data_IF_320407216606
#
_entry.id   IF_320407216606
#
_cell.length_a   1.000
_cell.length_b   1.000
_cell.length_c   1.000
_cell.angle_alpha   90.00
_cell.angle_beta   90.00
_cell.angle_gamma   90.00
#
_symmetry.space_group_name_H-M   'P 1'
#
loop_
_entity.id
_entity.type
_entity.pdbx_description
1 polymer ?
#
# COMPACT_ATOMS: atom_id res chain seq x y z
N UNK A 1 3.12 -1.84 -60.17
CA UNK A 1 2.01 -0.87 -60.30
C UNK A 1 1.10 -2.59 -60.76
N UNK A 2 1.33 -3.47 -61.57
CA UNK A 2 0.21 -4.32 -62.03
C UNK A 2 0.06 -5.61 -60.73
N UNK A 3 1.02 -5.70 -60.11
CA UNK A 3 0.72 -6.35 -58.68
C UNK A 3 -0.39 -6.12 -57.60
N UNK A 4 -0.59 -4.97 -57.41
CA UNK A 4 -1.42 -4.16 -56.88
C UNK A 4 -2.93 -4.14 -57.53
N UNK A 5 -3.06 -3.99 -58.65
CA UNK A 5 -4.34 -3.90 -59.42
C UNK A 5 -4.47 -5.24 -59.40
N UNK A 6 -3.94 -6.85 -59.76
CA UNK A 6 -4.62 -7.77 -59.53
C UNK A 6 -4.69 -8.56 -58.55
N UNK A 7 -3.90 -7.65 -57.33
CA UNK A 7 -4.63 -7.97 -55.50
C UNK A 7 -6.19 -7.39 -55.80
N UNK A 8 -6.27 -6.51 -55.79
CA UNK A 8 -7.48 -5.97 -55.73
C UNK A 8 -8.50 -6.09 -56.42
N UNK A 9 -8.17 -6.90 -57.93
CA UNK A 9 -9.33 -7.13 -58.55
C UNK A 9 -9.58 -8.91 -58.15
N UNK A 10 -9.02 -9.54 -57.32
CA UNK A 10 -9.50 -10.96 -56.90
C UNK A 10 -9.84 -10.67 -55.70
N UNK A 11 -9.57 -9.80 -54.95
CA UNK A 11 -10.48 -9.31 -53.96
C UNK A 11 -12.29 -8.96 -53.94
N UNK A 12 -12.35 -8.75 -54.87
CA UNK A 12 -13.63 -8.39 -55.54
C UNK A 12 -14.27 -9.62 -56.47
N UNK A 13 -13.67 -10.59 -56.78
CA UNK A 13 -14.10 -11.75 -57.45
C UNK A 13 -14.38 -12.71 -56.52
N UNK A 14 -13.94 -12.70 -55.58
CA UNK A 14 -14.25 -13.71 -54.19
C UNK A 14 -14.86 -13.27 -52.68
N UNK A 15 -16.09 -12.31 -53.22
CA UNK A 15 -16.61 -11.27 -52.13
C UNK A 15 -16.58 -12.10 -50.95
N UNK A 16 -17.16 -13.54 -50.94
CA UNK A 16 -17.94 -13.90 -49.44
C UNK A 16 -16.30 -14.50 -48.93
N UNK A 17 -15.55 -14.94 -49.37
CA UNK A 17 -14.04 -15.24 -48.93
C UNK A 17 -12.88 -14.54 -47.93
N UNK A 18 -13.30 -13.35 -48.97
CA UNK A 18 -12.36 -11.97 -48.37
C UNK A 18 -13.77 -11.15 -47.23
N UNK A 19 -15.04 -11.26 -47.48
CA UNK A 19 -15.78 -10.80 -46.20
C UNK A 19 -15.17 -11.64 -44.63
N UNK A 20 -15.19 -13.16 -45.57
CA UNK A 20 -14.68 -13.90 -43.97
C UNK A 20 -13.53 -14.05 -43.30
N UNK A 21 -12.52 -13.66 -44.11
CA UNK A 21 -11.35 -13.12 -43.62
C UNK A 21 -11.27 -11.53 -43.53
N UNK A 22 -11.42 -10.78 -43.22
CA UNK A 22 -11.99 -9.40 -43.28
C UNK A 22 -12.48 -9.51 -41.70
N UNK A 23 -13.64 -9.98 -41.44
CA UNK A 23 -14.41 -10.33 -40.02
C UNK A 23 -13.59 -11.04 -39.15
N UNK A 24 -12.48 -12.40 -39.57
CA UNK A 24 -11.74 -12.90 -38.45
C UNK A 24 -10.39 -11.99 -38.13
N UNK A 25 -9.83 -11.08 -39.34
CA UNK A 25 -9.11 -10.07 -38.57
C UNK A 25 -9.42 -9.04 -38.01
N UNK A 26 -10.47 -8.75 -38.33
CA UNK A 26 -11.38 -7.68 -37.44
C UNK A 26 -11.74 -8.02 -36.01
N UNK A 27 -12.42 -9.21 -36.25
CA UNK A 27 -12.35 -9.59 -34.76
C UNK A 27 -11.25 -10.01 -34.03
N UNK A 28 -10.38 -10.50 -34.67
CA UNK A 28 -8.86 -10.94 -33.38
C UNK A 28 -8.17 -9.09 -33.31
N UNK A 29 -8.41 -8.59 -33.86
CA UNK A 29 -8.43 -7.11 -33.59
C UNK A 29 -8.64 -6.57 -32.75
N UNK A 30 -9.64 -6.63 -32.76
CA UNK A 30 -10.67 -6.22 -31.89
C UNK A 30 -10.52 -6.40 -30.02
N UNK A 31 -10.84 -7.77 -30.12
CA UNK A 31 -10.20 -8.71 -29.29
C UNK A 31 -8.70 -8.20 -28.32
N UNK A 32 -7.98 -8.12 -29.14
CA UNK A 32 -6.23 -7.42 -28.88
C UNK A 32 -6.70 -6.80 -28.32
N UNK A 33 -7.23 -5.55 -28.69
CA UNK A 33 -7.88 -4.02 -28.38
C UNK A 33 -8.09 -4.22 -26.77
N UNK A 34 -9.00 -5.08 -26.90
CA UNK A 34 -9.74 -5.03 -25.59
C UNK A 34 -9.11 -6.00 -24.96
N UNK A 35 -7.89 -6.84 -24.85
CA UNK A 35 -7.12 -7.42 -23.86
C UNK A 35 -6.29 -6.29 -23.60
N UNK A 36 -5.55 -5.73 -24.28
CA UNK A 36 -4.20 -4.77 -24.19
C UNK A 36 -4.83 -3.52 -23.44
N UNK A 37 -6.34 -3.02 -23.80
CA UNK A 37 -6.75 -1.93 -22.42
C UNK A 37 -7.11 -2.48 -21.25
N UNK A 38 -7.64 -3.88 -21.14
CA UNK A 38 -8.03 -4.33 -19.67
C UNK A 38 -6.89 -4.79 -19.28
N UNK A 39 -5.79 -5.29 -19.53
CA UNK A 39 -4.82 -5.33 -19.19
C UNK A 39 -3.96 -3.96 -18.59
N UNK A 40 -3.32 -2.82 -19.09
CA UNK A 40 -3.48 -1.71 -18.80
C UNK A 40 -4.34 -0.68 -17.88
N UNK A 41 -5.79 -1.06 -17.96
CA UNK A 41 -7.09 -0.83 -16.74
C UNK A 41 -6.38 -1.72 -15.58
N UNK A 42 -6.32 -2.57 -15.48
CA UNK A 42 -6.09 -3.47 -14.24
C UNK A 42 -4.76 -2.92 -13.51
N UNK A 43 -3.24 -2.96 -14.52
CA UNK A 43 -2.12 -2.44 -14.04
C UNK A 43 -2.19 -1.16 -13.59
N UNK A 44 -3.31 0.07 -14.14
CA UNK A 44 -2.96 1.01 -13.60
C UNK A 44 -4.19 1.45 -12.14
N UNK A 45 -4.90 -0.20 -11.93
CA UNK A 45 -5.81 0.51 -11.06
C UNK A 45 -4.82 -0.72 -10.00
N UNK A 46 -4.27 -1.65 -9.96
CA UNK A 46 -2.97 -2.62 -8.91
C UNK A 46 -1.62 -1.46 -8.87
N UNK A 47 -1.40 -0.54 -9.19
CA UNK A 47 -0.45 0.12 -9.33
C UNK A 47 -0.96 1.51 -8.14
N UNK A 48 -1.83 2.24 -8.82
CA UNK A 48 -2.31 2.98 -8.13
C UNK A 48 -3.05 3.10 -6.72
N UNK A 49 -3.63 1.71 -6.43
CA UNK A 49 -3.73 1.36 -5.58
C UNK A 49 -2.91 1.02 -4.45
N UNK A 50 -1.74 0.49 -4.73
CA UNK A 50 -0.54 0.16 -3.75
C UNK A 50 -0.03 1.29 -3.39
N UNK A 51 0.59 2.16 -4.32
CA UNK A 51 1.25 3.47 -4.44
C UNK A 51 0.67 4.50 -3.73
N UNK A 52 -0.96 4.96 -3.85
CA UNK A 52 -1.31 6.13 -3.00
C UNK A 52 -1.91 5.28 -1.53
N UNK A 53 -2.31 4.34 -1.99
CA UNK A 53 -2.91 3.69 -0.52
C UNK A 53 -2.33 3.62 0.88
N UNK A 54 -0.35 3.44 0.76
CA UNK A 54 -0.33 3.08 1.90
C UNK A 54 1.79 3.33 1.84
N UNK A 55 2.06 3.14 0.30
CA UNK A 55 3.72 3.24 0.36
C UNK A 55 4.07 4.18 -0.25
N UNK A 56 3.06 5.30 -0.81
CA UNK A 56 3.66 6.63 -1.81
C UNK A 56 4.46 6.30 -2.81
N UNK A 57 4.77 7.49 -3.62
CA UNK A 57 5.43 6.81 -4.76
C UNK A 57 6.83 6.92 -4.71
N UNK A 58 8.14 6.65 -3.63
CA UNK A 58 8.96 6.90 -3.53
C UNK A 58 9.22 6.64 -2.05
N UNK A 59 10.37 5.73 -1.87
CA UNK A 59 10.40 5.72 -0.62
C UNK A 59 12.00 5.72 -0.55
N UNK A 60 12.41 6.22 0.98
CA UNK A 60 14.27 6.11 0.74
C UNK A 60 14.10 5.32 2.04
N UNK A 61 15.02 4.13 1.73
CA UNK A 61 15.28 3.45 2.92
C UNK A 61 16.79 2.82 2.74
N UNK A 62 17.39 2.97 4.58
CA UNK A 62 18.53 1.98 4.16
C UNK A 62 18.71 0.85 3.74
N UNK A 63 20.02 1.13 2.56
CA UNK A 63 20.31 0.00 1.41
C UNK A 63 20.57 -1.75 2.61
N UNK A 64 19.30 -2.04 1.88
CA UNK A 64 19.47 -4.18 2.61
C UNK A 64 18.18 -4.15 3.16
N UNK A 65 17.18 -3.13 3.69
CA UNK A 65 16.29 -2.82 4.69
C UNK A 65 14.81 -3.81 4.29
N UNK A 66 14.68 -3.72 2.58
CA UNK A 66 13.68 -4.45 2.46
C UNK A 66 13.90 -6.23 1.62
N UNK A 67 15.42 -6.78 2.16
CA UNK A 67 15.04 -7.75 2.50
C UNK A 67 14.77 -8.34 3.79
N UNK A 68 14.95 -8.16 4.74
CA UNK A 68 15.16 -8.75 5.77
C UNK A 68 13.94 -7.86 7.02
N UNK A 69 13.34 -6.60 7.01
CA UNK A 69 12.55 -6.02 7.32
C UNK A 69 13.81 -5.82 8.81
N UNK A 70 14.90 -6.31 9.22
CA UNK A 70 15.10 -6.33 10.35
C UNK A 70 15.47 -4.26 10.81
N UNK A 71 14.99 -4.16 12.63
CA UNK A 71 14.58 -2.71 12.99
C UNK A 71 16.06 -2.38 13.33
N UNK A 72 17.47 -3.06 12.89
CA UNK A 72 18.58 -2.74 12.73
C UNK A 72 18.71 -1.47 11.20
N UNK A 73 17.94 -1.46 10.21
CA UNK A 73 18.04 -0.73 9.52
C UNK A 73 18.15 0.44 9.16
N UNK A 74 17.78 1.10 10.03
CA UNK A 74 17.91 2.71 10.38
C UNK A 74 18.69 3.39 9.79
N UNK A 75 17.56 4.64 9.04
CA UNK A 75 18.71 5.68 8.56
C UNK A 75 19.67 6.52 9.60
N UNK A 76 20.99 6.25 9.26
CA UNK A 76 22.07 6.74 10.46
C UNK A 76 21.72 8.30 10.52
N UNK A 77 21.48 9.54 9.97
CA UNK A 77 21.38 10.72 9.83
C UNK A 77 19.78 11.07 8.99
N UNK A 78 18.60 10.67 9.75
CA UNK A 78 17.76 11.31 9.54
C UNK A 78 17.65 12.66 8.98
N UNK A 79 17.71 13.49 9.74
CA UNK A 79 17.64 15.31 10.01
C UNK A 79 18.19 15.22 8.60
N UNK A 80 19.31 14.84 8.12
CA UNK A 80 20.12 15.22 6.57
C UNK A 80 19.28 14.82 5.78
N UNK A 81 18.67 13.50 5.93
CA UNK A 81 17.73 13.32 4.32
C UNK A 81 16.47 13.99 4.59
N UNK A 82 15.99 14.48 5.84
CA UNK A 82 14.69 15.37 5.39
C UNK A 82 14.98 16.80 5.17
N UNK A 83 16.28 17.24 5.45
CA UNK A 83 16.25 18.42 5.00
C UNK A 83 16.44 18.86 3.60
N UNK A 84 17.28 17.94 3.01
CA UNK A 84 17.18 17.49 1.27
C UNK A 84 16.15 17.26 0.74
N UNK A 85 14.98 16.80 1.51
CA UNK A 85 13.89 15.71 0.65
C UNK A 85 12.95 17.37 0.98
N UNK A 86 13.05 18.36 2.12
CA UNK A 86 12.49 19.87 2.14
C UNK A 86 12.79 21.04 1.32
N UNK A 87 13.88 20.77 1.22
CA UNK A 87 14.25 21.57 -0.43
C UNK A 87 14.37 21.46 -1.42
N UNK A 88 13.46 20.20 -1.91
CA UNK A 88 13.25 19.82 -2.97
C UNK A 88 11.79 20.26 -3.72
N UNK A 89 12.12 21.17 -5.26
CA UNK A 89 10.87 21.48 -5.82
C UNK A 89 10.30 20.38 -6.18
N UNK A 90 10.55 19.39 -6.26
CA UNK A 90 9.36 17.76 -7.24
C UNK A 90 8.48 17.56 -6.00
N UNK A 91 9.05 17.94 -4.59
CA UNK A 91 8.24 16.46 -3.68
C UNK A 91 6.76 17.37 -2.86
N UNK A 92 5.96 16.83 -2.79
CA UNK A 92 4.63 17.25 -2.90
C UNK A 92 4.67 17.13 -1.08
N UNK A 93 5.08 16.19 -0.44
CA UNK A 93 4.87 15.50 0.59
C UNK A 93 5.68 14.40 0.72
N UNK A 94 6.03 14.34 2.16
CA UNK A 94 6.73 13.46 3.05
C UNK A 94 6.49 12.84 4.08
N UNK A 95 6.70 11.59 4.28
CA UNK A 95 6.47 11.24 5.71
C UNK A 95 7.47 10.00 6.67
N UNK A 96 8.39 10.72 7.75
CA UNK A 96 8.98 9.70 8.33
C UNK A 96 8.32 8.34 8.62
N UNK A 97 8.72 7.47 8.78
CA UNK A 97 8.20 6.38 9.28
C UNK A 97 9.06 5.00 9.96
N UNK A 98 8.35 4.33 10.94
CA UNK A 98 9.27 3.36 11.56
C UNK A 98 8.44 1.87 11.13
N UNK A 99 8.96 1.38 10.63
CA UNK A 99 8.12 -0.07 10.51
C UNK A 99 8.91 -1.41 11.49
N UNK A 100 8.28 -2.04 12.24
CA UNK A 100 8.73 -2.58 13.49
C UNK A 100 7.52 -3.87 12.93
N UNK A 101 8.46 -5.46 12.80
CA UNK A 101 7.52 -6.64 13.07
C UNK A 101 7.36 -6.86 14.20
N UNK A 102 6.31 -7.09 14.55
CA UNK A 102 6.10 -7.44 16.03
C UNK A 102 4.62 -8.37 16.23
N UNK A 103 4.17 -7.98 17.37
CA UNK A 103 3.07 -9.26 17.96
C UNK A 103 1.52 -8.15 18.39
N UNK A 104 0.46 -8.22 18.14
CA UNK A 104 -0.83 -7.29 18.63
C UNK A 104 -1.72 -8.51 19.61
N UNK A 105 -2.06 -7.84 20.93
CA UNK A 105 -2.75 -8.84 21.80
C UNK A 105 -4.20 -7.72 21.97
N UNK A 106 -4.87 -8.94 22.19
CA UNK A 106 -6.09 -8.59 23.06
C UNK A 106 -6.36 -8.98 24.17
N UNK A 107 -7.00 -9.05 25.11
CA UNK A 107 -7.86 -9.80 26.05
C UNK A 107 -7.70 -11.58 25.92
N UNK A 108 -8.66 -11.46 24.34
CA UNK A 108 -8.89 -13.00 23.99
C UNK A 108 -7.84 -13.76 22.76
N UNK A 109 -7.88 -12.87 22.10
CA UNK A 109 -6.69 -13.20 20.95
C UNK A 109 -5.33 -12.68 20.41
N UNK A 110 -4.27 -12.99 20.27
CA UNK A 110 -2.98 -12.64 19.83
C UNK A 110 -2.79 -12.91 18.04
N UNK A 111 -2.24 -12.02 17.55
CA UNK A 111 -1.76 -12.20 16.12
C UNK A 111 -0.56 -11.44 15.83
N UNK A 112 0.28 -11.58 14.73
CA UNK A 112 1.01 -11.02 14.17
C UNK A 112 1.01 -9.56 13.45
N UNK A 113 1.95 -8.61 13.70
CA UNK A 113 1.43 -7.48 12.73
C UNK A 113 2.61 -6.75 12.18
N UNK A 114 2.52 -6.00 11.72
CA UNK A 114 3.55 -5.20 10.94
C UNK A 114 3.21 -3.21 11.53
N UNK A 115 3.71 -2.93 12.26
CA UNK A 115 3.59 -1.71 13.09
C UNK A 115 4.32 -0.65 12.43
N UNK A 116 3.59 0.04 11.81
CA UNK A 116 3.77 1.40 11.34
C UNK A 116 3.77 2.81 12.10
N UNK A 117 4.69 3.50 12.82
CA UNK A 117 5.37 4.41 13.58
C UNK A 117 5.05 5.25 12.01
N UNK A 118 4.19 6.63 12.48
CA UNK A 118 3.83 7.33 11.64
C UNK A 118 3.54 9.22 12.00
N UNK A 119 3.85 9.89 11.28
CA UNK A 119 3.65 11.49 11.61
C UNK A 119 2.21 11.76 11.28
N UNK A 120 1.42 11.86 12.12
CA UNK A 120 -0.16 11.74 11.81
C UNK A 120 -0.55 12.94 10.77
N UNK A 121 0.06 14.06 11.05
CA UNK A 121 0.09 15.02 10.31
C UNK A 121 0.81 14.88 8.69
N UNK A 122 1.85 14.93 8.74
CA UNK A 122 3.00 14.34 7.36
C UNK A 122 2.15 13.78 6.45
N UNK A 123 1.74 12.51 7.48
CA UNK A 123 1.41 11.33 6.95
C UNK A 123 -0.03 11.53 5.68
N UNK A 124 -1.15 12.25 6.06
CA UNK A 124 -1.95 13.03 5.50
C UNK A 124 -1.98 13.12 4.23
N UNK A 125 -0.68 13.80 4.11
CA UNK A 125 0.17 14.11 2.37
C UNK A 125 0.82 13.12 2.11
N UNK A 126 0.41 12.19 2.00
CA UNK A 126 1.70 10.72 1.92
C UNK A 126 0.70 9.46 1.15
N UNK A 127 -0.28 9.47 2.04
CA UNK A 127 -1.05 8.03 2.01
C UNK A 127 -2.47 8.30 2.60
N UNK A 128 -3.47 7.60 1.97
CA UNK A 128 -4.80 7.98 2.33
C UNK A 128 -5.60 6.60 3.46
N UNK A 129 -4.96 6.44 4.47
CA UNK A 129 -4.83 5.88 6.00
C UNK A 129 -6.63 6.55 6.61
N UNK A 130 -6.08 7.91 6.50
CA UNK A 130 -7.12 8.42 6.63
C UNK A 130 -9.15 8.56 6.29
N UNK A 131 -8.56 8.40 4.81
CA UNK A 131 -10.02 8.35 4.29
C UNK A 131 -10.29 6.69 4.49
N UNK A 132 -9.17 5.67 4.43
CA UNK A 132 -10.05 4.35 4.58
C UNK A 132 -10.64 4.25 6.10
N UNK A 133 -10.53 4.82 7.42
CA UNK A 133 -11.01 4.81 8.62
C UNK A 133 -12.38 4.70 8.05
N UNK A 134 -12.86 3.67 8.33
CA UNK A 134 -14.60 3.20 8.66
C UNK A 134 -15.29 3.30 10.09
N UNK A 135 -14.66 3.15 10.97
CA UNK A 135 -15.12 3.27 12.41
C UNK A 135 -14.19 3.70 13.41
N UNK A 136 -14.57 4.67 13.98
CA UNK A 136 -13.58 5.52 14.85
C UNK A 136 -13.12 6.89 14.82
N UNK A 137 -12.02 7.54 14.64
CA UNK A 137 -10.75 8.35 14.58
C UNK A 137 -9.35 8.06 14.33
N UNK A 138 -9.17 8.75 13.06
CA UNK A 138 -7.83 9.04 12.77
C UNK A 138 -6.91 9.47 13.72
N UNK A 139 -5.40 9.11 13.79
CA UNK A 139 -4.47 9.39 14.80
C UNK A 139 -4.94 10.96 15.67
N UNK A 140 -4.81 11.39 16.54
CA UNK A 140 -4.80 12.95 16.98
C UNK A 140 -3.54 13.29 17.13
N UNK A 141 -2.36 12.29 17.37
CA UNK A 141 -1.33 12.85 17.94
C UNK A 141 -1.02 12.59 19.08
N UNK A 142 -2.23 11.50 20.08
CA UNK A 142 -1.71 10.83 21.02
C UNK A 142 -1.25 9.88 21.21
N UNK A 143 0.20 9.74 22.42
CA UNK A 143 1.10 8.62 22.16
C UNK A 143 0.77 7.44 22.42
N UNK A 144 -0.41 7.43 22.70
CA UNK A 144 -1.46 5.45 23.18
C UNK A 144 -2.27 5.09 21.78
N UNK A 145 -2.29 5.71 20.65
CA UNK A 145 -3.75 5.66 19.80
C UNK A 145 -3.01 4.65 19.08
N UNK A 146 -3.94 3.62 18.30
CA UNK A 146 -3.64 2.83 17.36
C UNK A 146 -4.66 2.67 16.49
N UNK A 147 -4.37 2.74 15.20
CA UNK A 147 -5.29 1.76 14.25
C UNK A 147 -4.97 0.66 14.13
N UNK A 148 -6.35 0.07 13.91
CA UNK A 148 -5.88 -1.33 13.32
C UNK A 148 -6.85 -1.77 12.00
N UNK A 149 -6.77 -2.70 10.96
CA UNK A 149 -7.69 -2.98 10.08
C UNK A 149 -9.15 -3.73 10.66
N UNK A 150 -9.90 -3.29 9.78
CA UNK A 150 -10.96 -4.50 10.56
C UNK A 150 -11.12 -6.40 10.18
N UNK A 151 -10.41 -7.00 9.59
CA UNK A 151 -10.03 -7.90 9.89
C UNK A 151 -9.19 -8.54 11.32
N UNK A 152 -8.37 -7.56 10.86
CA UNK A 152 -7.68 -7.41 12.89
C UNK A 152 -8.56 -7.49 13.67
N UNK A 153 -9.00 -5.97 13.43
CA UNK A 153 -10.24 -6.33 14.46
C UNK A 153 -11.15 -7.40 14.79
N UNK A 154 -11.54 -7.74 13.94
CA UNK A 154 -12.90 -9.03 14.22
C UNK A 154 -12.12 -10.32 14.77
N UNK A 155 -10.58 -10.91 14.07
CA UNK A 155 -10.16 -11.43 15.16
C UNK A 155 -9.33 -11.23 16.54
N UNK A 156 -9.19 -9.92 17.18
CA UNK A 156 -8.98 -9.67 18.17
C UNK A 156 -9.66 -9.62 18.89
N UNK A 157 -10.84 -10.05 18.80
CA UNK A 157 -12.56 -9.45 18.99
C UNK A 157 -12.60 -8.02 20.15
N UNK A 158 -11.79 -6.98 19.10
CA UNK A 158 -11.91 -5.53 20.09
C UNK A 158 -12.61 -3.99 19.48
N UNK A 159 -13.38 -3.67 20.21
CA UNK A 159 -14.18 -2.71 19.33
C UNK A 159 -13.34 -1.49 19.94
N UNK A 160 -14.09 0.07 19.42
CA UNK A 160 -13.42 1.70 19.66
C UNK A 160 -13.12 1.66 21.26
N UNK A 161 -12.37 2.21 21.62
CA UNK A 161 -11.39 2.23 23.25
C UNK A 161 -10.82 0.90 23.62
N UNK A 162 -11.09 0.11 23.06
CA UNK A 162 -10.63 -0.98 23.62
C UNK A 162 -8.75 -1.31 24.22
N UNK A 163 -7.94 -2.00 24.59
CA UNK A 163 -6.97 -1.74 25.14
C UNK A 163 -6.27 -2.82 24.42
N UNK A 164 -5.27 -2.39 23.83
CA UNK A 164 -4.29 -3.67 23.13
C UNK A 164 -3.18 -3.52 22.86
N UNK A 165 -2.11 -4.56 23.37
CA UNK A 165 -0.52 -4.50 23.64
C UNK A 165 0.01 -5.05 21.93
N UNK A 166 1.10 -4.36 21.97
CA UNK A 166 1.80 -4.52 21.09
C UNK A 166 3.20 -4.76 21.75
N UNK A 167 3.63 -6.07 21.24
CA UNK A 167 4.98 -6.39 21.65
C UNK A 167 5.98 -6.80 20.42
N UNK A 168 7.01 -6.72 20.76
CA UNK A 168 8.06 -5.67 19.71
C UNK A 168 9.84 -5.59 19.86
N UNK A 169 10.31 -6.10 19.24
CA UNK A 169 12.12 -6.09 19.84
C UNK A 169 12.59 -4.78 19.44
N UNK A 170 13.29 -4.50 20.82
CA UNK A 170 13.67 -2.83 20.59
C UNK A 170 15.20 -3.49 20.20
N UNK A 171 15.28 -2.21 19.40
CA UNK A 171 16.76 -1.99 18.00
C UNK A 171 18.45 -2.17 19.27
N UNK A 172 17.98 -1.57 19.86
CA UNK A 172 19.50 -1.48 21.14
C UNK A 172 19.75 -2.72 21.90
N UNK A 173 18.90 -3.17 22.46
CA UNK A 173 19.19 -4.42 23.55
C UNK A 173 18.54 -5.54 23.08
N UNK A 174 17.47 -6.04 21.61
CA UNK A 174 17.17 -6.72 21.23
C UNK A 174 16.21 -7.62 22.72
N UNK A 175 15.49 -6.62 23.27
CA UNK A 175 14.69 -7.13 24.35
C UNK A 175 13.08 -6.60 23.86
N UNK A 176 12.59 -7.94 24.59
CA UNK A 176 11.52 -7.48 23.91
C UNK A 176 10.20 -6.55 25.20
N UNK A 177 9.67 -5.53 24.19
CA UNK A 177 9.34 -4.76 24.60
C UNK A 177 7.60 -4.98 24.78
N UNK A 178 6.94 -5.06 25.78
CA UNK A 178 4.99 -4.47 25.93
C UNK A 178 5.07 -3.08 25.86
N UNK A 179 3.86 -2.99 25.19
CA UNK A 179 3.36 -1.50 25.52
C UNK A 179 1.90 -1.22 24.97
N UNK A 180 1.08 -0.76 26.23
CA UNK A 180 -0.08 -0.64 25.93
C UNK A 180 -0.65 0.17 25.51
N UNK A 181 -1.70 0.35 24.20
CA UNK A 181 -2.50 1.12 23.33
C UNK A 181 -4.24 0.93 23.06
N UNK A 182 -4.76 2.45 22.71
CA UNK A 182 -5.95 2.31 22.93
C UNK A 182 -6.54 2.47 21.40
N UNK A 183 -7.68 1.67 21.17
CA UNK A 183 -7.89 1.42 19.65
C UNK A 183 -8.60 2.44 19.71
N UNK A 184 -8.24 3.53 18.74
CA UNK A 184 -8.93 5.11 18.20
C UNK A 184 -9.62 4.81 16.82
N UNK A 185 -9.56 3.93 16.25
CA UNK A 185 -9.81 4.06 14.51
C UNK A 185 -9.17 2.34 13.80
N UNK A 186 -10.85 1.89 12.79
CA UNK A 186 -10.59 0.69 12.35
C UNK A 186 -10.63 1.23 11.07
N UNK A 187 -9.76 0.90 10.05
CA UNK A 187 -9.79 0.99 8.61
C UNK A 187 -10.02 -0.15 7.68
N UNK A 188 -10.33 0.04 6.13
CA UNK A 188 -10.30 -1.13 5.33
C UNK A 188 -9.68 -0.47 4.18
N UNK A 189 -8.58 -1.35 3.60
CA UNK A 189 -8.06 -0.65 2.40
C UNK A 189 -8.41 -1.72 1.74
N UNK A 190 -8.80 -2.78 1.65
CA UNK A 190 -9.68 -4.02 0.85
C UNK A 190 -8.80 -4.85 0.96
N UNK A 191 -7.91 -4.84 0.84
CA UNK A 191 -7.11 -6.56 0.69
C UNK A 191 -7.14 -7.40 2.10
N UNK A 192 -7.38 -8.52 2.50
CA UNK A 192 -7.73 -8.67 3.71
C UNK A 192 -6.52 -8.98 4.34
N UNK A 193 -5.66 -9.47 3.46
CA UNK A 193 -4.32 -10.17 4.34
C UNK A 193 -3.52 -8.82 4.61
N UNK A 194 -3.88 -7.74 4.05
CA UNK A 194 -3.03 -6.04 4.24
C UNK A 194 -3.45 -6.24 5.78
N UNK A 195 -4.97 -5.65 5.40
CA UNK A 195 -5.82 -5.36 6.52
C UNK A 195 -6.02 -5.59 7.81
N UNK A 196 -5.37 -7.43 7.97
CA UNK A 196 -5.33 -7.94 8.84
C UNK A 196 -4.14 -7.77 9.40
N UNK A 197 -2.97 -7.57 8.73
CA UNK A 197 -1.90 -7.55 9.75
C UNK A 197 -0.56 -6.09 9.55
N UNK A 198 -2.03 -4.96 9.71
CA UNK A 198 -1.04 -3.76 9.46
C UNK A 198 -1.36 -2.67 10.44
N UNK A 199 -0.76 -2.19 11.21
CA UNK A 199 -1.39 -1.40 12.40
C UNK A 199 -0.40 -0.16 12.64
N UNK A 200 -1.09 1.10 12.93
CA UNK A 200 -0.52 2.60 13.09
C UNK A 200 -0.64 2.92 14.19
N UNK A 201 0.44 3.70 14.62
CA UNK A 201 0.69 4.19 15.38
C UNK A 201 1.33 5.36 15.65
N UNK A 202 1.19 6.24 16.88
CA UNK A 202 2.17 7.65 16.53
C UNK A 202 3.61 7.30 16.47
N UNK A 203 4.43 8.10 15.81
CA UNK A 203 5.83 8.25 15.46
C UNK A 203 7.03 7.85 16.50
N UNK A 204 6.49 9.46 17.58
CA UNK A 204 6.66 9.71 18.53
C UNK A 204 7.31 8.53 19.53
N UNK A 205 5.65 7.79 19.18
CA UNK A 205 5.56 6.48 20.03
C UNK A 205 6.45 4.87 19.75
N UNK A 206 6.59 5.11 18.41
CA UNK A 206 7.24 3.86 17.75
C UNK A 206 8.90 3.99 17.67
N UNK A 207 8.95 5.17 18.03
CA UNK A 207 10.92 5.68 18.15
C UNK A 207 11.13 5.19 19.99
N UNK A 208 10.35 5.58 20.88
CA UNK A 208 10.82 5.67 22.26
C UNK A 208 10.78 4.45 22.91
#
# INVERSE_FOLDING_TARGET
>A
MLTLRLAFRNLFRNTRRTLLTALLISSSLVVLILVDGLMLGMTKVMVGGITHTLEGEAQVVRKGFRNNFEVEYTIENPTNVISQIEESDVVEGFGPRVIIGGMIASSYNTSGALVYGVDAIKELKVSRISEAIIEGEYLSGKPREILIGKPAADLLEVELGDRLIITAATVDTNEITQELFRLSGIFEFGPEEMDKNLVFINLDKAQS
#
